data_IF_489915536094
#
_entry.id   IF_489915536094
#
_cell.length_a   1.000
_cell.length_b   1.000
_cell.length_c   1.000
_cell.angle_alpha   90.00
_cell.angle_beta   90.00
_cell.angle_gamma   90.00
#
_symmetry.space_group_name_H-M   'P 1'
#
loop_
_entity.id
_entity.type
_entity.pdbx_description
1 polymer ?
#
# COMPACT_ATOMS: atom_id res chain seq x y z
N UNK A 1 21.45 4.92 2.29
CA UNK A 1 20.84 4.99 3.55
C UNK A 1 19.35 4.92 2.83
N UNK A 2 19.27 4.24 1.67
CA UNK A 2 17.45 4.49 1.29
C UNK A 2 16.95 2.86 2.09
N UNK A 3 17.78 2.16 2.28
CA UNK A 3 17.59 0.40 2.93
C UNK A 3 17.47 0.23 4.35
N UNK A 4 18.14 1.21 4.69
CA UNK A 4 18.29 1.30 6.27
C UNK A 4 16.47 2.29 6.87
N UNK A 5 16.00 2.02 6.24
CA UNK A 5 14.77 2.70 7.15
C UNK A 5 13.27 2.05 6.00
N UNK A 6 12.00 2.01 7.23
CA UNK A 6 11.09 1.46 6.77
C UNK A 6 10.24 2.46 7.45
N UNK A 7 8.52 2.67 6.30
CA UNK A 7 7.62 3.32 7.05
C UNK A 7 6.31 2.19 7.82
N UNK A 8 5.93 2.04 8.91
CA UNK A 8 5.08 1.50 9.24
C UNK A 8 3.80 2.27 9.20
N UNK A 9 2.43 1.80 9.38
CA UNK A 9 1.41 2.45 9.30
C UNK A 9 0.39 1.40 9.42
N UNK A 10 -0.86 1.71 9.93
CA UNK A 10 -2.02 1.06 10.30
C UNK A 10 -2.91 1.02 9.25
N UNK A 11 -3.56 -0.20 8.70
CA UNK A 11 -5.12 -0.33 8.29
C UNK A 11 -5.47 0.13 8.82
N UNK A 12 -7.03 1.33 7.91
CA UNK A 12 -7.83 1.84 8.36
C UNK A 12 -9.06 1.34 8.20
N UNK A 13 -9.18 1.23 7.44
CA UNK A 13 -10.27 0.72 6.18
C UNK A 13 -9.89 -0.01 4.68
N UNK A 14 -10.81 -1.15 5.13
CA UNK A 14 -10.54 -1.74 3.67
C UNK A 14 -12.13 -1.80 2.64
N UNK A 15 -11.92 -1.51 1.54
CA UNK A 15 -13.22 -1.55 0.55
C UNK A 15 -12.58 -1.84 -0.36
N UNK A 16 -14.12 -2.35 -1.30
CA UNK A 16 -13.90 -3.36 -2.69
C UNK A 16 -14.80 -1.98 -3.31
N UNK A 17 -13.90 -1.39 -4.86
CA UNK A 17 -14.45 -0.26 -5.68
C UNK A 17 -14.58 -0.77 -6.77
N UNK A 18 -15.79 -1.67 -7.71
CA UNK A 18 -15.95 -2.17 -8.90
C UNK A 18 -14.91 -3.48 -8.46
N UNK A 19 -14.08 -3.64 -9.40
CA UNK A 19 -13.07 -4.40 -9.92
C UNK A 19 -11.47 -4.34 -8.75
N UNK A 20 -11.77 -3.38 -8.08
CA UNK A 20 -10.02 -2.96 -7.66
C UNK A 20 -10.34 -2.78 -5.89
N UNK A 21 -9.76 -3.63 -5.25
CA UNK A 21 -9.69 -4.32 -3.86
C UNK A 21 -8.53 -2.63 -3.23
N UNK A 22 -9.25 -2.05 -2.52
CA UNK A 22 -8.37 -0.81 -1.61
C UNK A 22 -8.12 -1.23 0.23
N UNK A 23 -6.53 -0.65 0.08
CA UNK A 23 -6.33 -0.91 1.71
C UNK A 23 -6.16 0.67 2.03
N UNK A 24 -6.57 1.61 2.55
CA UNK A 24 -6.59 2.85 3.21
C UNK A 24 -5.58 2.61 5.02
N UNK A 25 -4.55 3.12 4.91
CA UNK A 25 -3.76 3.56 5.61
C UNK A 25 -3.47 4.39 6.13
N UNK A 26 -3.00 4.90 7.56
CA UNK A 26 -3.03 5.88 8.47
C UNK A 26 -1.95 7.27 7.58
N UNK A 27 -0.79 6.54 6.91
CA UNK A 27 0.56 7.22 6.03
C UNK A 27 -0.05 7.80 5.15
N UNK A 28 0.26 8.82 4.43
CA UNK A 28 -0.11 9.81 3.36
C UNK A 28 1.48 10.14 2.85
N UNK A 29 0.95 10.62 1.54
CA UNK A 29 2.33 11.13 0.43
C UNK A 29 2.82 12.30 1.36
N UNK A 30 2.08 12.87 2.57
CA UNK A 30 2.89 13.78 3.53
C UNK A 30 3.76 13.01 4.06
N UNK A 31 3.95 12.35 4.54
CA UNK A 31 4.61 11.01 5.27
C UNK A 31 6.28 10.77 4.40
N UNK A 32 5.88 10.07 3.53
CA UNK A 32 6.54 9.55 1.89
C UNK A 32 5.77 10.01 0.61
N UNK A 33 6.71 11.22 0.07
CA UNK A 33 5.97 11.76 -1.11
C UNK A 33 6.49 10.88 -2.34
N UNK A 34 7.45 9.94 -1.99
CA UNK A 34 7.78 9.58 -3.45
C UNK A 34 7.13 8.88 -4.34
N UNK A 35 6.19 8.10 -3.77
CA UNK A 35 5.20 6.91 -4.69
C UNK A 35 3.88 8.12 -5.41
N UNK A 36 3.76 9.12 -4.56
CA UNK A 36 2.57 10.18 -5.29
C UNK A 36 3.65 11.16 -6.36
N UNK A 37 4.65 11.18 -5.93
CA UNK A 37 5.08 12.90 -6.62
C UNK A 37 6.18 12.12 -8.20
N UNK A 38 6.82 10.85 -7.73
CA UNK A 38 7.51 10.62 -8.56
C UNK A 38 6.93 9.25 -9.32
N UNK A 39 6.05 8.43 -9.46
CA UNK A 39 6.06 7.04 -9.38
C UNK A 39 6.60 6.00 -8.95
N UNK A 40 7.52 6.48 -7.68
CA UNK A 40 8.67 5.80 -7.29
C UNK A 40 8.17 4.17 -6.60
N UNK A 41 8.92 2.98 -7.30
CA UNK A 41 8.43 1.58 -5.87
C UNK A 41 9.34 1.81 -5.04
N UNK A 42 8.40 1.32 -4.06
CA UNK A 42 8.47 1.04 -2.09
C UNK A 42 8.11 -0.46 -2.56
N UNK A 43 8.85 -1.44 -1.73
CA UNK A 43 8.36 -2.16 -1.25
C UNK A 43 7.60 -2.36 0.24
N UNK A 44 6.23 -3.08 -0.21
CA UNK A 44 4.74 -3.07 0.78
C UNK A 44 5.17 -4.48 1.22
N UNK A 45 4.81 -4.39 2.77
CA UNK A 45 4.61 -5.59 3.22
C UNK A 45 3.73 -5.55 4.38
N UNK A 46 2.37 -7.03 4.24
CA UNK A 46 1.27 -6.62 5.28
C UNK A 46 1.75 -7.70 6.64
N UNK A 47 1.76 -7.35 7.81
CA UNK A 47 1.92 -7.45 9.04
C UNK A 47 0.73 -7.32 9.93
N UNK A 48 0.10 -9.20 10.23
CA UNK A 48 -1.48 -9.48 10.98
C UNK A 48 -0.77 -8.60 12.50
N UNK A 49 -1.96 -8.27 13.00
CA UNK A 49 -1.88 -7.65 13.98
C UNK A 49 -1.75 -8.81 15.33
N UNK A 50 -2.54 -9.70 14.96
CA UNK A 50 -2.01 -10.71 15.78
C UNK A 50 -0.40 -11.61 15.94
N UNK A 51 0.03 -11.22 15.37
CA UNK A 51 1.60 -11.53 14.75
C UNK A 51 1.52 -13.49 13.99
N UNK A 52 0.25 -13.48 13.56
CA UNK A 52 0.56 -14.61 11.99
C UNK A 52 0.98 -14.18 11.06
N UNK A 53 1.90 -15.42 10.69
CA UNK A 53 2.37 -15.64 9.44
C UNK A 53 1.69 -15.47 8.23
N UNK A 54 2.07 -14.53 7.41
CA UNK A 54 0.53 -13.91 6.17
C UNK A 54 1.51 -14.55 4.90
N UNK A 55 2.70 -15.40 4.87
CA UNK A 55 3.60 -15.90 3.80
C UNK A 55 2.74 -17.16 3.17
N UNK A 56 2.33 -17.50 3.56
CA UNK A 56 1.13 -18.73 2.81
C UNK A 56 -0.16 -18.07 2.51
N UNK A 57 -0.21 -16.86 2.75
CA UNK A 57 -1.81 -16.33 2.34
C UNK A 57 -2.13 -16.01 1.02
N UNK A 58 -3.04 -16.30 0.91
CA UNK A 58 -3.75 -15.76 -0.90
C UNK A 58 -3.21 -14.52 -1.30
N UNK A 59 -2.72 -14.67 -2.13
CA UNK A 59 -2.16 -12.56 -2.21
C UNK A 59 -3.19 -12.53 -3.43
N UNK A 60 -4.24 -11.15 -3.41
CA UNK A 60 -4.84 -10.02 -3.72
C UNK A 60 -4.25 -8.79 -4.10
N UNK A 61 -4.89 -8.75 -5.59
CA UNK A 61 -4.66 -7.40 -6.35
C UNK A 61 -4.86 -6.30 -5.59
N UNK A 62 -4.38 -5.33 -4.80
CA UNK A 62 -4.45 -3.94 -3.96
C UNK A 62 -4.42 -3.15 -4.20
N UNK A 63 -5.02 -1.83 -3.80
CA UNK A 63 -4.28 -0.40 -4.15
C UNK A 63 -4.57 -0.14 -3.02
N UNK A 64 -2.84 0.13 -2.07
CA UNK A 64 -2.65 0.90 -1.47
C UNK A 64 -2.74 2.63 -1.27
N UNK A 65 -3.91 3.41 -0.63
CA UNK A 65 -3.60 4.70 -0.54
C UNK A 65 -3.79 5.11 1.12
N UNK A 66 -3.59 6.37 1.20
CA UNK A 66 -3.41 7.16 2.42
C UNK A 66 -4.53 7.78 2.98
N UNK A 67 -4.52 8.66 3.64
CA UNK A 67 -5.84 8.95 4.72
C UNK A 67 -6.61 10.20 3.78
N UNK A 68 -5.57 11.16 2.96
CA UNK A 68 -5.90 12.61 2.74
C UNK A 68 -6.77 12.73 1.85
N UNK A 69 -7.80 13.12 1.48
CA UNK A 69 -8.82 13.46 0.80
C UNK A 69 -8.44 13.87 -0.52
N UNK A 70 -7.41 13.44 -1.14
CA UNK A 70 -6.46 14.01 -2.38
C UNK A 70 -6.41 12.63 -3.49
N UNK A 71 -6.64 13.03 -4.51
CA UNK A 71 -6.63 12.03 -5.74
C UNK A 71 -5.57 11.46 -5.85
N UNK A 72 -4.70 12.06 -5.74
CA UNK A 72 -3.02 11.22 -6.13
C UNK A 72 -2.50 10.60 -4.47
N UNK A 73 -2.88 10.81 -3.72
CA UNK A 73 -2.53 9.75 -2.17
C UNK A 73 -2.95 8.50 -2.24
N UNK A 74 -2.14 8.10 -3.22
CA UNK A 74 -1.70 6.51 -3.67
C UNK A 74 -0.11 5.95 -3.61
N UNK A 75 0.08 5.06 -2.98
CA UNK A 75 1.48 4.29 -2.95
C UNK A 75 1.75 3.60 -4.27
N UNK A 76 0.41 2.79 -4.69
CA UNK A 76 0.83 1.85 -5.93
C UNK A 76 0.26 2.54 -6.79
N UNK A 77 1.07 3.62 -6.66
CA UNK A 77 0.71 4.41 -8.62
C UNK A 77 1.15 2.83 -9.70
N UNK A 78 0.06 2.37 -10.85
CA UNK A 78 0.13 1.76 -11.20
C UNK A 78 1.26 2.57 -12.46
N UNK A 79 2.90 1.48 -12.00
CA UNK A 79 3.68 1.37 -13.29
C UNK A 79 2.92 0.81 -14.06
N UNK A 80 2.83 1.51 -15.85
CA UNK A 80 2.52 0.65 -16.85
C UNK A 80 3.20 -0.62 -17.13
N UNK A 81 2.88 -1.74 -16.97
CA UNK A 81 3.22 -3.14 -17.18
C UNK A 81 3.75 -3.76 -15.59
N UNK A 82 3.66 -3.47 -14.60
CA UNK A 82 4.06 -4.42 -13.14
C UNK A 82 3.02 -4.21 -12.85
N UNK A 83 2.41 -5.65 -12.15
CA UNK A 83 1.14 -5.82 -11.86
C UNK A 83 0.90 -5.15 -10.02
N UNK A 84 -0.09 -4.79 -9.62
CA UNK A 84 -0.24 -4.54 -8.59
C UNK A 84 0.18 -4.97 -7.42
N UNK A 85 0.84 -4.36 -6.64
CA UNK A 85 1.16 -5.24 -5.20
C UNK A 85 0.29 -5.96 -4.59
N UNK A 86 0.53 -7.36 -4.57
CA UNK A 86 -0.88 -8.07 -4.31
C UNK A 86 -0.36 -8.53 -2.70
N UNK A 87 -1.22 -8.02 -1.83
CA UNK A 87 -1.53 -8.22 -0.70
C UNK A 87 -2.03 -9.36 -0.15
N UNK A 88 -1.44 -9.82 1.27
CA UNK A 88 -2.46 -11.22 1.82
C UNK A 88 -3.41 -10.38 2.82
N UNK A 89 -4.51 -10.74 2.35
CA UNK A 89 -5.91 -10.55 3.24
C UNK A 89 -5.91 -11.39 4.21
#
# INVERSE_FOLDING_TARGET
MAESGVLVSQVRSVKEMGSRHFVLIDAGFNDLMRPSMYGSYHHITALAADGRNLSAAPLIDTVVAGPLCESGDVFTQQVRGQGGDAFAA
#
